data_IF_706659407924
#
_entry.id   IF_706659407924
#
_cell.length_a   1.000
_cell.length_b   1.000
_cell.length_c   1.000
_cell.angle_alpha   90.00
_cell.angle_beta   90.00
_cell.angle_gamma   90.00
#
_symmetry.space_group_name_H-M   'P 1'
#
loop_
_entity.id
_entity.type
_entity.pdbx_description
1 polymer ?
#
# COMPACT_ATOMS: atom_id res chain seq x y z
N UNK A 1 -19.39 -13.04 13.09
CA UNK A 1 -19.20 -13.62 11.37
C UNK A 1 -20.72 -12.74 11.04
N UNK A 2 -20.03 -12.63 9.89
CA UNK A 2 -21.13 -11.88 9.00
C UNK A 2 -21.92 -12.42 8.03
N UNK A 3 -22.67 -12.59 7.62
CA UNK A 3 -23.58 -13.22 6.31
C UNK A 3 -23.76 -12.56 5.12
N UNK A 4 -23.39 -10.79 5.11
CA UNK A 4 -23.15 -10.73 3.65
C UNK A 4 -22.16 -9.23 3.63
N UNK A 5 -21.39 -10.05 2.45
CA UNK A 5 -19.81 -8.92 2.40
C UNK A 5 -20.49 -7.70 0.48
N UNK A 6 -20.47 -6.46 0.79
CA UNK A 6 -20.08 -5.43 -0.21
C UNK A 6 -18.70 -5.66 -0.64
N UNK A 7 -19.03 -5.69 -2.28
CA UNK A 7 -17.24 -5.63 -2.75
C UNK A 7 -16.94 -4.40 -3.02
N UNK A 8 -16.25 -3.35 -2.55
CA UNK A 8 -16.21 -1.82 -3.04
C UNK A 8 -14.77 -2.28 -3.78
N UNK A 9 -15.31 -2.49 -5.11
CA UNK A 9 -14.43 -2.87 -6.28
C UNK A 9 -15.09 -3.26 -7.21
N UNK A 10 -14.06 -3.70 -8.65
CA UNK A 10 -14.75 -3.43 -9.60
C UNK A 10 -13.29 -4.75 -10.51
N UNK A 11 -13.90 -5.16 -11.57
CA UNK A 11 -13.60 -6.00 -12.53
C UNK A 11 -12.92 -7.46 -12.02
N UNK A 12 -11.41 -7.76 -12.23
CA UNK A 12 -10.68 -9.35 -11.73
C UNK A 12 -10.88 -8.98 -10.09
N UNK A 13 -10.45 -8.25 -9.25
CA UNK A 13 -10.71 -8.46 -8.00
C UNK A 13 -11.88 -8.81 -6.96
N UNK A 14 -12.77 -8.11 -7.82
CA UNK A 14 -14.46 -8.18 -7.25
C UNK A 14 -14.68 -9.40 -7.46
N UNK A 15 -14.60 -10.28 -8.97
CA UNK A 15 -14.98 -11.40 -9.01
C UNK A 15 -14.42 -12.21 -8.00
N UNK A 16 -12.55 -12.28 -8.16
CA UNK A 16 -11.70 -12.87 -6.90
C UNK A 16 -12.51 -13.09 -5.72
N UNK A 17 -13.17 -11.70 -5.08
CA UNK A 17 -13.60 -12.06 -3.76
C UNK A 17 -14.76 -12.13 -3.33
N UNK A 18 -16.05 -12.29 -4.66
CA UNK A 18 -17.30 -12.84 -4.90
C UNK A 18 -17.17 -14.36 -5.15
N UNK A 19 -16.12 -14.52 -5.38
CA UNK A 19 -16.32 -16.43 -5.87
C UNK A 19 -15.64 -16.83 -4.33
N UNK A 20 -14.53 -16.16 -3.81
CA UNK A 20 -14.58 -17.07 -2.26
C UNK A 20 -15.59 -16.37 -0.89
N UNK A 21 -16.28 -15.15 -0.91
CA UNK A 21 -17.38 -15.33 -0.48
C UNK A 21 -18.71 -16.40 -0.62
N UNK A 22 -19.13 -16.22 -1.52
CA UNK A 22 -19.96 -17.63 -2.33
C UNK A 22 -19.50 -18.92 -1.55
N UNK A 23 -18.43 -19.30 -1.99
CA UNK A 23 -17.48 -20.71 -1.41
C UNK A 23 -18.35 -20.79 0.30
N UNK A 24 -17.57 -19.65 1.09
CA UNK A 24 -17.84 -19.71 2.29
C UNK A 24 -19.31 -19.56 3.18
N UNK A 25 -20.60 -19.07 2.01
CA UNK A 25 -21.57 -19.41 2.22
C UNK A 25 -21.93 -17.70 1.93
N UNK A 26 -21.52 -16.83 2.04
CA UNK A 26 -21.94 -15.85 2.13
C UNK A 26 -22.47 -14.87 1.16
N UNK A 27 -23.60 -14.22 1.15
CA UNK A 27 -23.96 -13.13 0.25
C UNK A 27 -23.36 -12.04 -0.55
N UNK A 28 -23.05 -11.77 -1.45
CA UNK A 28 -22.34 -11.11 -1.83
C UNK A 28 -23.75 -10.10 -2.82
N UNK A 29 -22.34 -8.46 -2.82
CA UNK A 29 -22.98 -7.12 -3.25
C UNK A 29 -22.10 -6.80 -3.94
N UNK A 30 -22.25 -6.53 -5.16
CA UNK A 30 -21.21 -5.65 -5.96
C UNK A 30 -22.05 -4.45 -6.20
N UNK A 31 -20.62 -3.39 -6.18
CA UNK A 31 -20.71 -2.16 -6.95
C UNK A 31 -20.62 -1.92 -7.97
N UNK A 32 -21.28 -0.62 -8.56
CA UNK A 32 -21.01 -0.40 -9.91
C UNK A 32 -21.24 0.65 -10.55
N UNK A 33 -20.38 1.37 -11.70
CA UNK A 33 -20.53 2.51 -12.04
C UNK A 33 -21.08 2.70 -13.59
N UNK A 34 -22.26 3.53 -13.70
CA UNK A 34 -22.52 3.54 -15.49
C UNK A 34 -22.03 2.66 -16.67
N UNK A 35 -20.97 2.49 -16.46
CA UNK A 35 -19.85 2.34 -17.40
C UNK A 35 -19.37 0.71 -16.90
N UNK A 36 -19.89 0.42 -15.63
CA UNK A 36 -19.43 -1.32 -15.62
C UNK A 36 -21.01 -1.80 -15.19
N UNK A 37 -22.14 -1.37 -15.67
CA UNK A 37 -23.06 -2.04 -15.68
C UNK A 37 -23.39 -3.76 -16.00
N UNK A 38 -22.81 -3.55 -17.23
CA UNK A 38 -22.53 -5.04 -17.85
C UNK A 38 -21.39 -5.83 -17.60
N UNK A 39 -20.84 -5.62 -16.35
CA UNK A 39 -18.67 -6.01 -16.33
C UNK A 39 -19.82 -7.21 -15.16
N UNK A 40 -18.15 -8.16 -15.87
CA UNK A 40 -18.04 -9.55 -15.01
C UNK A 40 -18.65 -9.55 -13.54
N UNK A 41 -18.15 -8.51 -12.67
CA UNK A 41 -18.46 -8.87 -10.93
C UNK A 41 -20.09 -8.14 -10.77
N UNK A 42 -20.34 -7.97 -11.76
CA UNK A 42 -21.69 -6.65 -11.36
C UNK A 42 -22.47 -8.75 -11.80
N UNK A 43 -22.44 -9.31 -13.01
CA UNK A 43 -22.89 -10.52 -13.31
C UNK A 43 -22.92 -11.63 -12.49
N UNK A 44 -21.64 -11.70 -11.46
CA UNK A 44 -21.34 -13.23 -10.68
C UNK A 44 -21.88 -12.47 -9.28
N UNK A 45 -22.39 -11.26 -8.77
CA UNK A 45 -22.59 -11.24 -7.70
C UNK A 45 -24.25 -11.29 -7.33
N UNK A 46 -24.70 -12.25 -6.12
CA UNK A 46 -25.96 -12.14 -5.75
C UNK A 46 -26.99 -10.88 -5.92
N UNK A 47 -26.52 -9.64 -5.44
CA UNK A 47 -26.70 -8.51 -5.84
C UNK A 47 -26.40 -7.46 -6.12
N UNK A 48 -26.76 -6.14 -6.98
CA UNK A 48 -25.85 -5.18 -7.40
C UNK A 48 -26.06 -3.93 -7.15
N UNK A 49 -25.24 -2.97 -6.50
CA UNK A 49 -26.10 -1.50 -5.85
C UNK A 49 -25.14 -0.44 -7.46
N UNK A 50 -26.04 0.30 -7.56
CA UNK A 50 -25.30 1.53 -8.97
C UNK A 50 -25.12 2.43 -7.71
N UNK A 51 -23.51 3.00 -7.70
CA UNK A 51 -22.91 3.67 -7.19
C UNK A 51 -22.37 5.29 -8.12
N UNK A 52 -23.27 5.03 -8.91
CA UNK A 52 -22.46 6.36 -9.71
C UNK A 52 -22.18 6.39 -10.95
N UNK A 53 -21.62 7.56 -11.66
CA UNK A 53 -21.37 7.81 -13.15
C UNK A 53 -20.53 7.26 -13.65
N UNK A 54 -20.00 6.90 -14.90
CA UNK A 54 -18.47 6.43 -15.03
C UNK A 54 -17.33 6.81 -14.22
N UNK A 55 -17.11 7.97 -14.04
CA UNK A 55 -15.93 8.80 -13.53
C UNK A 55 -15.72 8.17 -12.24
N UNK A 56 -14.40 7.73 -11.91
CA UNK A 56 -13.89 7.02 -10.29
C UNK A 56 -14.20 7.83 -9.39
N UNK A 57 -13.86 8.69 -9.89
CA UNK A 57 -14.29 9.96 -8.72
C UNK A 57 -16.01 10.22 -8.49
N UNK A 58 -16.88 10.30 -9.40
CA UNK A 58 -18.51 10.07 -8.83
C UNK A 58 -18.68 8.41 -8.66
N UNK A 59 -17.64 7.71 -8.28
CA UNK A 59 -18.29 6.54 -8.13
C UNK A 59 -17.50 5.85 -7.22
N UNK A 60 -15.84 5.11 -7.65
CA UNK A 60 -15.43 4.15 -6.67
C UNK A 60 -14.20 4.74 -6.00
N UNK A 61 -14.87 6.04 -5.80
CA UNK A 61 -13.67 6.99 -4.65
C UNK A 61 -14.44 8.00 -4.22
N UNK A 62 -15.84 7.65 -4.81
CA UNK A 62 -17.28 8.30 -4.02
C UNK A 62 -17.66 8.04 -2.39
N UNK A 63 -17.09 7.94 -1.29
CA UNK A 63 -17.06 7.64 -0.23
C UNK A 63 -18.76 7.64 0.27
N UNK A 64 -19.19 8.80 0.19
CA UNK A 64 -20.48 9.15 0.01
C UNK A 64 -21.90 7.96 -0.51
N UNK A 65 -21.36 7.79 -1.47
CA UNK A 65 -22.21 6.88 -2.89
C UNK A 65 -22.00 4.67 -2.00
N UNK A 66 -20.75 4.86 -2.05
CA UNK A 66 -20.10 3.39 -0.91
C UNK A 66 -21.16 3.04 -0.25
N UNK A 67 -20.87 4.07 1.40
CA UNK A 67 -21.65 4.30 2.22
C UNK A 67 -23.24 4.66 1.97
N UNK A 68 -23.65 4.58 0.93
CA UNK A 68 -24.90 4.39 1.00
C UNK A 68 -25.34 3.07 0.59
N UNK A 69 -25.09 2.70 -0.52
CA UNK A 69 -24.37 1.45 -1.31
C UNK A 69 -24.51 0.02 -0.19
N UNK A 70 -23.79 0.44 1.07
CA UNK A 70 -23.51 -0.29 1.97
C UNK A 70 -25.06 -0.36 2.75
N UNK A 71 -25.57 0.49 3.24
CA UNK A 71 -27.10 1.15 3.90
C UNK A 71 -28.21 0.33 2.96
N UNK A 72 -28.14 0.24 1.79
CA UNK A 72 -29.39 -0.23 1.11
C UNK A 72 -29.06 -1.70 1.25
N UNK A 73 -28.02 -1.74 1.00
CA UNK A 73 -27.81 -3.75 1.01
C UNK A 73 -27.80 -4.16 1.31
N UNK A 74 -28.01 -3.46 3.01
CA UNK A 74 -27.71 -3.69 4.36
C UNK A 74 -26.29 -5.40 4.51
N UNK A 75 -25.27 -4.86 4.04
CA UNK A 75 -24.17 -5.69 4.27
C UNK A 75 -23.62 -5.30 5.29
N UNK A 76 -23.07 -6.49 6.18
CA UNK A 76 -22.74 -6.39 7.13
C UNK A 76 -20.94 -6.44 7.33
N UNK A 77 -20.42 -6.97 6.01
CA UNK A 77 -18.69 -6.30 5.83
C UNK A 77 -18.86 -5.60 4.44
N UNK A 78 -17.33 -4.76 4.15
CA UNK A 78 -17.13 -4.65 3.10
C UNK A 78 -15.77 -5.09 2.95
N UNK A 79 -15.52 -5.84 1.82
CA UNK A 79 -13.87 -5.98 1.15
C UNK A 79 -13.81 -4.58 0.15
N UNK A 80 -12.79 -3.97 0.62
CA UNK A 80 -12.35 -2.80 -0.65
C UNK A 80 -11.48 -3.46 -1.69
N UNK A 81 -11.07 -4.71 -1.76
CA UNK A 81 -10.32 -5.20 -2.98
C UNK A 81 -8.75 -4.46 -2.79
N UNK A 82 -8.28 -4.10 -4.02
CA UNK A 82 -6.99 -3.31 -3.94
C UNK A 82 -7.02 -1.74 -4.54
N UNK A 83 -6.41 -0.92 -4.20
CA UNK A 83 -6.82 0.13 -5.29
C UNK A 83 -7.86 1.25 -4.91
N UNK A 84 -8.42 2.26 -5.02
CA UNK A 84 -9.87 2.89 -4.83
C UNK A 84 -9.54 3.39 -3.36
N UNK A 85 -10.47 3.03 -2.59
CA UNK A 85 -10.46 3.28 -1.19
C UNK A 85 -9.77 1.97 -0.12
N UNK A 86 -8.74 1.39 -0.59
CA UNK A 86 -8.20 -0.12 0.14
C UNK A 86 -7.06 0.67 1.31
N UNK A 87 -7.02 1.67 0.88
CA UNK A 87 -5.51 2.29 1.49
C UNK A 87 -6.58 3.38 2.15
N UNK A 88 -7.84 3.48 2.37
CA UNK A 88 -8.29 4.83 2.98
C UNK A 88 -8.59 4.82 4.14
N UNK A 89 -7.93 5.57 5.28
CA UNK A 89 -8.59 5.30 6.82
C UNK A 89 -9.70 5.84 7.47
N UNK A 90 -10.29 6.80 6.33
CA UNK A 90 -11.23 7.82 6.81
C UNK A 90 -12.64 6.33 6.12
N UNK A 91 -12.44 6.39 5.12
CA UNK A 91 -13.99 5.40 4.75
C UNK A 91 -13.14 3.65 5.49
N UNK A 92 -12.15 3.64 5.94
CA UNK A 92 -12.48 2.06 6.43
C UNK A 92 -13.07 2.69 8.47
N UNK A 93 -13.13 3.71 9.01
CA UNK A 93 -13.45 4.54 9.84
C UNK A 93 -15.25 4.70 9.64
N UNK A 94 -15.55 5.42 8.48
CA UNK A 94 -17.04 5.53 8.13
C UNK A 94 -18.25 4.60 7.81
N UNK A 95 -17.29 3.27 7.96
CA UNK A 95 -18.08 1.80 7.56
C UNK A 95 -18.30 1.38 8.93
N UNK A 96 -16.86 1.63 9.95
CA UNK A 96 -17.60 1.17 11.30
C UNK A 96 -18.36 1.48 12.02
N UNK A 97 -18.73 2.82 11.92
CA UNK A 97 -19.78 3.96 12.39
C UNK A 97 -21.38 3.70 11.01
N UNK A 98 -21.12 2.95 10.33
CA UNK A 98 -21.93 2.74 9.63
C UNK A 98 -22.68 1.35 10.01
N UNK A 99 -21.64 0.81 11.31
CA UNK A 99 -22.34 -0.87 11.78
C UNK A 99 -21.70 -1.81 10.28
N UNK A 100 -20.75 -1.44 9.39
CA UNK A 100 -19.94 -2.56 8.98
C UNK A 100 -18.88 -2.81 8.68
N UNK A 101 -18.17 -4.16 8.70
CA UNK A 101 -17.01 -4.26 9.16
C UNK A 101 -15.90 -4.03 7.99
N UNK A 102 -14.66 -3.25 7.93
CA UNK A 102 -14.03 -3.12 7.06
C UNK A 102 -13.12 -4.67 7.21
N UNK A 103 -12.86 -5.08 5.56
CA UNK A 103 -12.08 -6.45 5.55
C UNK A 103 -10.84 -5.97 5.50
N UNK A 104 -10.08 -5.49 6.56
CA UNK A 104 -8.46 -4.89 6.06
C UNK A 104 -8.03 -4.52 7.21
N UNK A 105 -7.11 -3.50 7.66
CA UNK A 105 -6.30 -3.28 8.69
C UNK A 105 -7.38 -2.29 8.63
N UNK A 106 -7.02 -1.69 10.64
CA UNK A 106 -7.47 -1.03 11.40
C UNK A 106 -7.24 0.31 10.76
N UNK A 107 -8.19 1.55 10.85
CA UNK A 107 -8.12 2.62 10.76
C UNK A 107 -6.39 3.56 11.09
N UNK A 108 -6.45 3.33 12.44
CA UNK A 108 -4.93 3.77 12.80
C UNK A 108 -3.72 3.04 11.86
N UNK A 109 -3.96 1.74 11.78
CA UNK A 109 -2.59 0.56 10.79
C UNK A 109 -2.57 1.20 9.58
N UNK A 110 -3.27 1.71 9.10
CA UNK A 110 -3.69 2.63 8.00
C UNK A 110 -2.67 3.60 8.23
N UNK A 111 -3.47 4.70 8.38
CA UNK A 111 -2.72 6.21 8.70
C UNK A 111 -1.53 6.16 9.40
N UNK A 112 -1.18 4.75 9.73
CA UNK A 112 0.31 4.89 10.47
C UNK A 112 1.25 4.42 9.25
N UNK A 113 0.92 3.59 8.26
CA UNK A 113 1.94 2.87 6.88
C UNK A 113 1.47 4.21 5.46
N UNK A 114 0.50 5.40 6.22
CA UNK A 114 0.19 6.60 5.08
C UNK A 114 1.62 7.28 4.89
N UNK A 115 2.24 7.48 5.79
CA UNK A 115 3.45 8.05 5.74
C UNK A 115 4.63 7.37 5.65
N UNK A 116 5.54 7.62 4.57
CA UNK A 116 6.74 6.59 4.54
C UNK A 116 7.86 6.56 5.70
N UNK A 117 7.85 8.25 6.07
CA UNK A 117 8.42 8.67 7.24
C UNK A 117 7.94 7.77 8.86
N UNK A 118 6.82 7.80 9.29
CA UNK A 118 6.33 7.35 10.18
C UNK A 118 6.36 5.94 9.93
N UNK A 119 6.06 5.49 8.86
CA UNK A 119 6.46 4.11 8.63
C UNK A 119 7.56 3.66 9.08
N UNK A 120 8.46 4.23 8.14
CA UNK A 120 10.55 3.52 8.56
C UNK A 120 10.51 3.49 9.77
N UNK A 121 10.25 4.52 10.75
CA UNK A 121 10.95 5.30 12.03
C UNK A 121 10.19 3.87 12.95
N UNK A 122 8.46 3.54 12.85
CA UNK A 122 8.26 2.45 13.06
C UNK A 122 9.09 1.01 12.84
N UNK A 123 9.16 0.61 11.79
CA UNK A 123 9.46 -0.20 11.60
C UNK A 123 11.16 -0.72 11.77
N UNK A 124 11.92 0.55 11.18
CA UNK A 124 13.46 0.39 12.05
C UNK A 124 13.08 0.42 13.51
N UNK A 125 12.05 0.73 14.58
CA UNK A 125 12.14 0.75 16.10
C UNK A 125 11.85 -0.91 16.17
N UNK A 126 11.00 -1.47 15.47
CA UNK A 126 10.99 -2.74 15.32
C UNK A 126 11.77 -3.82 15.05
N UNK A 127 13.53 -3.12 14.80
CA UNK A 127 14.86 -3.49 14.45
C UNK A 127 14.24 -4.37 13.07
N UNK A 128 13.52 -4.10 11.97
CA UNK A 128 13.58 -4.53 10.64
C UNK A 128 14.95 -3.64 9.98
N UNK A 129 15.44 -4.06 8.87
CA UNK A 129 16.38 -2.92 8.51
C UNK A 129 15.49 -2.15 7.50
N UNK A 130 15.84 -1.06 7.47
CA UNK A 130 15.28 0.12 6.65
C UNK A 130 16.47 1.10 6.04
N UNK A 131 16.41 1.18 4.67
CA UNK A 131 17.00 1.47 3.25
C UNK A 131 17.90 3.05 4.84
N UNK A 132 19.26 2.85 4.42
CA UNK A 132 19.79 4.20 5.18
C UNK A 132 19.68 5.72 3.95
N UNK A 133 19.38 6.34 4.87
CA UNK A 133 18.53 7.60 4.67
C UNK A 133 18.24 8.89 5.77
N UNK A 134 17.55 9.68 5.18
CA UNK A 134 17.20 10.72 6.19
C UNK A 134 15.71 11.16 6.37
N UNK A 135 15.49 11.28 7.13
CA UNK A 135 13.80 11.56 7.66
C UNK A 135 13.33 12.65 8.60
N UNK A 136 14.30 13.10 8.72
CA UNK A 136 14.43 14.31 10.14
C UNK A 136 13.55 15.46 9.62
N UNK A 137 13.18 16.23 10.57
CA UNK A 137 12.24 17.57 10.23
C UNK A 137 12.68 19.06 9.67
N UNK A 138 13.98 19.04 9.44
CA UNK A 138 15.27 19.63 8.40
C UNK A 138 14.15 19.59 7.10
N UNK A 139 13.78 20.25 6.77
CA UNK A 139 13.40 20.38 5.13
C UNK A 139 13.97 21.33 4.30
N UNK A 140 14.71 22.31 4.88
CA UNK A 140 15.75 23.33 4.24
C UNK A 140 16.64 22.53 3.19
N UNK A 141 16.72 23.55 2.17
CA UNK A 141 17.52 23.33 0.89
C UNK A 141 18.74 22.98 1.57
N UNK A 142 19.40 23.41 1.87
CA UNK A 142 20.80 23.27 2.61
C UNK A 142 21.05 22.10 3.89
N UNK A 143 20.16 22.16 4.78
CA UNK A 143 19.94 20.67 5.72
C UNK A 143 19.54 19.42 4.90
N UNK A 144 18.85 19.25 3.94
CA UNK A 144 18.62 18.03 3.29
C UNK A 144 19.86 18.01 2.00
N UNK A 145 20.50 19.09 1.41
CA UNK A 145 22.07 18.37 0.94
C UNK A 145 23.02 18.41 1.46
N UNK A 146 23.58 18.31 2.99
CA UNK A 146 24.24 17.92 3.83
C UNK A 146 23.68 16.74 4.36
N UNK A 147 22.69 16.26 4.30
CA UNK A 147 22.46 14.62 4.74
C UNK A 147 22.34 14.05 3.06
N UNK A 148 22.01 14.42 2.16
CA UNK A 148 22.30 13.89 0.81
C UNK A 148 24.27 13.71 0.51
N UNK A 149 25.31 14.44 0.71
CA UNK A 149 26.34 14.30 1.22
C UNK A 149 26.96 12.85 2.78
N UNK A 150 26.39 13.07 3.34
CA UNK A 150 26.49 12.02 4.67
C UNK A 150 26.15 10.49 4.52
N UNK A 151 25.22 10.96 3.63
CA UNK A 151 24.26 9.46 3.04
C UNK A 151 25.05 8.58 1.19
N UNK A 152 25.58 9.70 0.95
CA UNK A 152 26.40 9.16 -0.03
C UNK A 152 25.64 9.17 -1.58
N UNK A 153 26.05 9.54 -2.73
CA UNK A 153 25.30 9.85 -3.84
C UNK A 153 25.80 8.38 -4.96
N UNK A 154 25.39 7.85 -5.49
CA UNK A 154 23.38 8.17 -5.44
C UNK A 154 22.47 8.54 -4.56
N UNK A 155 21.75 9.50 -4.83
CA UNK A 155 20.77 9.33 -3.55
C UNK A 155 19.26 9.51 -4.33
N UNK A 156 18.53 9.09 -3.83
CA UNK A 156 17.31 9.00 -3.95
C UNK A 156 16.24 10.24 -3.17
N UNK A 157 15.82 10.77 -3.89
CA UNK A 157 15.13 12.10 -3.09
C UNK A 157 12.77 11.21 -3.19
N UNK A 158 12.55 10.99 -2.35
CA UNK A 158 10.95 10.52 -2.35
C UNK A 158 10.47 11.41 -1.80
N UNK A 159 9.02 11.55 -2.11
CA UNK A 159 7.62 12.40 -1.84
C UNK A 159 7.71 11.62 -0.33
N UNK A 160 7.38 12.01 0.84
CA UNK A 160 6.98 11.60 1.98
C UNK A 160 5.81 10.47 1.81
N UNK A 161 4.36 11.48 1.15
CA UNK A 161 3.00 10.70 1.08
C UNK A 161 2.80 10.71 -0.46
N UNK A 162 2.42 9.35 -0.41
CA UNK A 162 1.88 8.58 -2.02
C UNK A 162 2.37 8.12 -2.53
N UNK A 163 2.37 7.44 -3.73
CA UNK A 163 2.88 5.76 -4.11
C UNK A 163 2.57 5.70 -5.26
N UNK A 164 3.08 4.41 -6.12
CA UNK A 164 3.31 3.64 -7.71
C UNK A 164 4.12 4.69 -8.54
N UNK A 165 5.49 5.02 -7.33
CA UNK A 165 6.59 5.87 -8.03
C UNK A 165 6.43 6.83 -8.65
N UNK A 166 5.63 8.03 -7.96
CA UNK A 166 5.53 9.81 -8.14
C UNK A 166 6.32 10.13 -7.44
N UNK A 167 6.78 11.56 -7.40
CA UNK A 167 7.93 12.21 -6.75
C UNK A 167 8.81 11.40 -6.17
N UNK A 168 9.76 10.30 -6.78
CA UNK A 168 10.90 9.80 -6.68
C UNK A 168 11.66 10.12 -7.74
N UNK A 169 12.88 10.99 -7.51
CA UNK A 169 14.23 11.54 -8.18
C UNK A 169 15.20 10.83 -7.60
N UNK A 170 16.08 10.35 -8.67
CA UNK A 170 17.55 9.71 -8.17
C UNK A 170 18.25 10.86 -9.10
N UNK A 171 19.74 11.57 -7.83
CA UNK A 171 20.52 12.25 -8.52
C UNK A 171 21.73 11.41 -7.83
N UNK A 172 22.45 11.78 -9.28
CA UNK A 172 23.78 10.73 -9.14
C UNK A 172 25.03 11.72 -8.70
N UNK A 173 25.03 12.89 -8.61
CA UNK A 173 25.95 13.74 -8.23
C UNK A 173 25.34 15.34 -7.33
N UNK A 174 26.44 15.45 -6.61
CA UNK A 174 25.89 16.77 -5.69
C UNK A 174 25.83 18.20 -6.17
N UNK A 175 26.19 18.76 -7.43
CA UNK A 175 25.43 19.90 -8.45
C UNK A 175 24.13 19.51 -8.83
N UNK A 176 23.82 18.44 -8.64
CA UNK A 176 22.45 17.82 -9.35
C UNK A 176 21.76 17.87 -8.23
N UNK A 177 21.23 18.48 -7.08
CA UNK A 177 20.73 17.80 -6.12
C UNK A 177 19.69 18.60 -6.21
N UNK A 178 20.32 20.28 -5.99
CA UNK A 178 18.85 21.83 -5.76
C UNK A 178 18.12 21.41 -6.58
N UNK A 179 18.58 21.52 -8.24
CA UNK A 179 17.56 21.24 -8.90
C UNK A 179 16.43 20.15 -9.01
N UNK A 180 17.12 18.55 -8.60
CA UNK A 180 16.32 17.63 -8.24
C UNK A 180 15.20 17.99 -7.25
N UNK A 181 15.93 18.36 -5.82
CA UNK A 181 15.12 18.66 -4.87
C UNK A 181 13.67 19.78 -5.15
N UNK A 182 13.64 20.88 -5.49
CA UNK A 182 12.98 22.06 -6.13
C UNK A 182 12.19 21.04 -6.72
N UNK A 183 12.31 20.06 -8.07
CA UNK A 183 11.32 19.55 -8.69
C UNK A 183 10.23 18.46 -8.11
N UNK A 184 10.93 17.95 -7.11
CA UNK A 184 10.94 16.68 -6.52
C UNK A 184 9.45 17.13 -4.98
N UNK A 185 9.95 18.34 -4.12
CA UNK A 185 8.95 19.57 -3.95
C UNK A 185 8.05 19.74 -4.56
N UNK A 186 8.06 20.22 -5.67
CA UNK A 186 6.83 20.94 -6.77
C UNK A 186 5.88 19.96 -7.20
N UNK A 187 6.69 18.32 -7.10
CA UNK A 187 5.38 17.60 -7.80
C UNK A 187 4.59 17.26 -6.70
N UNK A 188 5.22 16.60 -5.45
CA UNK A 188 4.85 16.53 -4.36
C UNK A 188 3.88 17.05 -3.75
N UNK A 189 4.01 18.54 -3.60
CA UNK A 189 2.90 19.96 -3.22
C UNK A 189 1.20 19.18 -4.13
N UNK A 190 1.92 19.68 -5.33
CA UNK A 190 0.69 19.69 -6.58
C UNK A 190 0.23 18.11 -6.62
N UNK A 191 0.72 16.99 -6.05
CA UNK A 191 0.39 15.93 -6.08
C UNK A 191 -0.78 15.75 -4.96
N UNK A 192 -0.07 15.67 -3.46
CA UNK A 192 -0.51 15.10 -2.20
C UNK A 192 -0.78 16.69 -1.47
N UNK A 193 -0.43 17.86 -1.47
CA UNK A 193 -0.21 19.07 -0.89
C UNK A 193 0.35 19.35 0.14
N UNK A 194 1.72 18.35 0.21
CA UNK A 194 2.60 18.58 1.08
C UNK A 194 3.98 18.29 0.31
N UNK A 195 4.59 18.90 0.98
CA UNK A 195 6.09 19.12 0.23
C UNK A 195 7.26 18.55 0.47
N UNK A 196 7.24 17.93 1.76
CA UNK A 196 7.82 17.64 2.28
C UNK A 196 8.78 15.93 1.95
N UNK A 197 9.91 15.80 2.18
CA UNK A 197 10.59 14.45 1.24
C UNK A 197 11.18 14.23 2.06
N UNK A 198 11.96 12.70 1.66
CA UNK A 198 12.96 12.00 2.65
C UNK A 198 13.67 11.61 1.66
N UNK A 199 15.32 11.61 2.19
CA UNK A 199 16.53 10.91 1.52
C UNK A 199 16.81 9.79 1.86
N UNK A 200 17.18 8.70 0.73
CA UNK A 200 17.84 7.41 0.43
C UNK A 200 19.29 7.20 -0.21
N UNK A 201 19.30 6.52 0.17
CA UNK A 201 20.57 5.91 -0.50
C UNK A 201 19.93 5.20 -1.62
N UNK A 202 20.08 5.25 -3.17
CA UNK A 202 19.96 4.04 -4.03
C UNK A 202 21.06 3.49 -4.22
N UNK A 203 20.27 1.93 -3.97
CA UNK A 203 20.55 1.04 -4.55
C UNK A 203 20.85 0.87 -5.99
N UNK A 204 21.95 0.61 -6.35
CA UNK A 204 22.10 -0.05 -7.78
C UNK A 204 21.62 -1.42 -7.96
N UNK A 205 20.18 -0.99 -8.97
CA UNK A 205 20.07 -2.26 -9.90
C UNK A 205 19.32 -3.98 -8.76
N UNK A 206 18.63 -3.34 -7.87
CA UNK A 206 17.84 -4.11 -7.04
C UNK A 206 17.33 -4.64 -7.07
N UNK A 207 16.79 -5.82 -6.49
CA UNK A 207 15.80 -6.88 -6.23
C UNK A 207 14.45 -5.96 -5.77
N UNK A 208 13.13 -6.08 -6.10
CA UNK A 208 12.28 -5.99 -5.37
C UNK A 208 11.55 -6.84 -4.97
N UNK A 209 11.94 -7.08 -3.53
CA UNK A 209 11.15 -8.45 -3.18
C UNK A 209 10.15 -8.18 -2.08
N UNK A 210 8.86 -9.00 -1.68
CA UNK A 210 7.97 -8.57 -0.61
C UNK A 210 7.96 -9.76 -0.43
N UNK A 211 7.05 -9.74 0.94
CA UNK A 211 6.62 -10.57 1.86
C UNK A 211 5.21 -10.68 2.59
N UNK A 212 4.58 -11.51 1.58
CA UNK A 212 3.27 -11.66 2.61
C UNK A 212 2.83 -11.96 3.93
N UNK A 213 2.02 -10.75 4.45
CA UNK A 213 1.76 -11.14 5.75
C UNK A 213 0.41 -11.62 6.19
N UNK A 214 0.02 -12.36 7.05
CA UNK A 214 -1.56 -12.46 7.60
C UNK A 214 -1.88 -12.28 9.04
N UNK A 215 -2.10 -11.67 9.26
CA UNK A 215 -2.68 -11.38 11.11
C UNK A 215 -3.61 -11.25 11.30
N UNK A 216 -3.78 -11.63 12.55
CA UNK A 216 -5.65 -11.86 13.39
C UNK A 216 -5.49 -11.02 14.53
N UNK A 217 -6.61 -11.11 14.67
CA UNK A 217 -6.68 -10.03 16.15
C UNK A 217 -6.29 -10.84 17.12
N UNK A 218 -6.03 -12.10 17.24
CA UNK A 218 -5.26 -12.39 19.08
C UNK A 218 -3.76 -11.79 18.97
N UNK A 219 -3.04 -11.46 17.70
CA UNK A 219 -2.19 -10.93 17.76
C UNK A 219 -0.91 -12.16 16.89
N UNK A 220 -1.25 -12.87 16.36
CA UNK A 220 -0.52 -14.16 15.69
C UNK A 220 -0.13 -13.40 14.33
N UNK A 221 0.69 -13.00 14.30
CA UNK A 221 1.15 -13.02 12.99
C UNK A 221 2.25 -13.74 12.02
N UNK A 222 1.80 -14.17 10.69
CA UNK A 222 2.31 -15.39 9.77
C UNK A 222 3.10 -14.58 8.85
N UNK A 223 4.45 -15.29 7.81
CA UNK A 223 4.61 -14.68 6.54
C UNK A 223 4.04 -15.80 5.53
N UNK A 224 3.86 -15.49 4.38
CA UNK A 224 3.69 -16.84 3.18
C UNK A 224 4.48 -16.19 2.22
N UNK A 225 5.58 -16.56 2.78
CA UNK A 225 7.18 -16.87 1.88
C UNK A 225 6.72 -15.03 1.07
N UNK A 226 8.08 -15.20 0.25
CA UNK A 226 8.71 -14.11 -0.53
C UNK A 226 7.89 -13.89 -1.77
N UNK A 227 7.82 -12.75 -2.69
CA UNK A 227 7.16 -12.79 -4.04
C UNK A 227 8.60 -12.18 -4.78
N UNK A 228 9.50 -11.99 -6.24
CA UNK A 228 9.97 -11.51 -6.83
C UNK A 228 9.52 -10.71 -7.69
N UNK A 229 9.04 -9.53 -7.36
CA UNK A 229 8.64 -8.48 -8.27
C UNK A 229 9.36 -7.43 -9.03
N UNK A 230 10.97 -7.69 -9.41
CA UNK A 230 12.02 -6.99 -10.02
C UNK A 230 11.68 -6.71 -11.46
N UNK A 231 10.53 -7.64 -12.10
CA UNK A 231 9.97 -7.71 -13.14
C UNK A 231 9.43 -5.94 -13.99
N UNK A 232 9.61 -5.10 -13.61
CA UNK A 232 8.87 -3.65 -13.74
C UNK A 232 9.37 -3.15 -14.70
N UNK A 233 8.10 -2.19 -15.89
CA UNK A 233 8.30 -1.34 -16.34
C UNK A 233 7.23 0.39 -15.67
N UNK A 234 8.49 1.18 -15.71
CA UNK A 234 7.95 2.69 -15.22
C UNK A 234 7.95 2.55 -13.85
N UNK A 235 8.71 1.69 -12.87
CA UNK A 235 8.21 1.26 -11.67
C UNK A 235 6.97 0.49 -11.18
N UNK A 236 6.29 0.25 -11.83
CA UNK A 236 5.06 -0.75 -12.08
C UNK A 236 5.29 -2.07 -12.64
N UNK A 237 4.71 -3.02 -11.80
CA UNK A 237 5.31 -4.52 -11.20
C UNK A 237 4.18 -5.22 -12.71
N UNK A 238 5.04 -6.39 -13.39
CA UNK A 238 4.87 -6.58 -14.70
C UNK A 238 4.65 -8.21 -14.60
N UNK A 239 5.37 -8.76 -13.95
CA UNK A 239 5.94 -10.12 -14.16
C UNK A 239 5.89 -10.42 -12.14
N UNK A 240 5.40 -11.02 -11.44
CA UNK A 240 6.02 -11.62 -10.15
C UNK A 240 5.78 -12.78 -10.40
N UNK A 241 6.80 -13.42 -9.58
CA UNK A 241 6.94 -14.67 -9.41
C UNK A 241 7.23 -15.64 -7.84
N UNK A 242 6.95 -16.57 -7.43
CA UNK A 242 7.29 -17.03 -5.88
C UNK A 242 7.09 -18.61 -5.87
N UNK A 243 8.45 -18.90 -4.87
CA UNK A 243 9.46 -17.83 -4.06
C UNK A 243 10.51 -17.02 -5.24
N UNK A 244 11.29 -16.34 -4.66
CA UNK A 244 12.58 -15.55 -5.15
C UNK A 244 13.42 -16.48 -5.98
N UNK A 245 13.60 -16.40 -6.87
CA UNK A 245 14.48 -16.73 -7.62
C UNK A 245 15.98 -16.88 -7.22
N UNK A 246 16.74 -17.70 -6.66
CA UNK A 246 18.39 -17.67 -6.10
C UNK A 246 18.24 -16.87 -4.63
N UNK A 247 16.94 -16.72 -3.75
CA UNK A 247 17.32 -16.51 -2.62
C UNK A 247 17.80 -17.76 -1.94
N UNK A 248 18.73 -17.28 -0.97
CA UNK A 248 19.03 -18.59 0.15
C UNK A 248 17.97 -18.41 1.12
N UNK A 249 17.68 -19.67 1.88
CA UNK A 249 16.90 -20.05 2.99
C UNK A 249 17.29 -18.98 4.36
N UNK A 250 18.68 -18.51 4.27
CA UNK A 250 18.91 -17.70 5.52
C UNK A 250 18.32 -16.37 5.51
N UNK A 251 18.65 -15.72 4.34
CA UNK A 251 17.79 -14.28 3.88
C UNK A 251 16.05 -14.64 4.25
N UNK A 252 15.44 -15.67 3.17
CA UNK A 252 14.50 -15.65 3.32
C UNK A 252 13.20 -15.66 4.77
N UNK A 253 14.11 -16.21 5.61
CA UNK A 253 13.64 -16.25 6.89
C UNK A 253 13.78 -14.94 7.65
N UNK A 254 15.18 -14.52 7.78
CA UNK A 254 15.12 -12.87 7.90
C UNK A 254 14.12 -12.06 7.61
N UNK A 255 14.27 -11.96 6.33
CA UNK A 255 13.22 -11.03 5.69
C UNK A 255 11.17 -11.71 5.97
N UNK A 256 10.75 -12.96 6.36
CA UNK A 256 9.87 -13.30 7.05
C UNK A 256 9.80 -12.60 8.24
N UNK A 257 10.67 -12.77 8.78
CA UNK A 257 10.76 -12.00 10.28
C UNK A 257 10.93 -10.74 10.42
N UNK A 258 11.80 -10.20 9.64
CA UNK A 258 11.26 -8.42 9.32
C UNK A 258 10.10 -8.20 9.01
N UNK A 259 9.52 -8.89 8.21
CA UNK A 259 8.13 -8.48 7.99
C UNK A 259 7.24 -8.90 8.88
N UNK A 260 7.05 -9.59 9.32
CA UNK A 260 6.39 -10.17 11.09
C UNK A 260 6.24 -9.15 12.11
N UNK A 261 7.89 -8.60 12.59
CA UNK A 261 7.67 -7.53 13.27
C UNK A 261 7.09 -6.28 12.70
N UNK A 262 7.78 -5.78 11.31
CA UNK A 262 7.12 -4.65 10.30
C UNK A 262 5.41 -4.70 10.88
N UNK A 263 4.94 -5.70 10.71
CA UNK A 263 3.07 -5.49 10.14
C UNK A 263 3.29 -5.63 12.57
N UNK A 264 4.03 -6.21 13.03
CA UNK A 264 3.28 -6.19 14.86
C UNK A 264 3.46 -4.62 15.08
N UNK A 265 4.57 -3.89 14.59
CA UNK A 265 5.08 -2.41 14.73
C UNK A 265 3.80 -2.07 15.00
N UNK A 266 2.79 -1.86 13.38
CA UNK A 266 1.85 -1.06 13.27
C UNK A 266 0.30 -2.01 13.60
N UNK A 267 0.30 -2.62 14.79
CA UNK A 267 -1.10 -3.46 15.15
C UNK A 267 -1.64 -3.82 13.90
N UNK A 268 -0.91 -4.48 12.77
CA UNK A 268 -1.71 -4.96 11.81
C UNK A 268 -2.93 -6.07 11.68
N UNK A 269 -3.69 -6.08 11.21
CA UNK A 269 -4.55 -7.01 10.66
C UNK A 269 -5.42 -7.17 9.51
N UNK A 270 -5.73 -8.65 9.34
CA UNK A 270 -6.11 -9.35 7.52
C UNK A 270 -4.44 -9.21 7.26
N UNK A 271 -4.66 -9.21 6.10
CA UNK A 271 -3.69 -9.33 4.86
C UNK A 271 -3.20 -8.42 4.34
N UNK A 272 -1.44 -8.09 4.55
CA UNK A 272 -0.89 -7.40 3.88
C UNK A 272 0.56 -7.69 3.45
N UNK A 273 1.15 -7.05 2.90
CA UNK A 273 2.90 -6.97 1.74
C UNK A 273 3.68 -5.76 2.55
N UNK A 274 4.39 -6.57 3.10
CA UNK A 274 5.56 -5.39 3.39
C UNK A 274 6.59 -5.96 2.13
N UNK A 275 7.19 -4.85 1.52
CA UNK A 275 7.79 -4.52 0.53
C UNK A 275 9.49 -4.47 1.05
N UNK A 276 10.39 -4.49 0.18
CA UNK A 276 11.77 -4.75 0.25
C UNK A 276 12.63 -4.81 -1.09
N UNK A 277 13.52 -3.87 -0.87
CA UNK A 277 14.96 -3.59 -1.68
C UNK A 277 15.89 -4.93 -1.04
N UNK A 278 16.27 -5.22 -2.17
CA UNK A 278 17.43 -6.46 -1.84
C UNK A 278 18.73 -5.94 -3.07
N UNK A 279 19.60 -5.89 -2.11
CA UNK A 279 20.90 -5.30 -3.04
C UNK A 279 21.97 -4.92 -1.84
N UNK A 280 23.07 -5.03 -2.74
CA UNK A 280 24.88 -4.73 -1.60
C UNK A 280 24.81 -5.68 -0.50
N UNK A 281 24.38 -6.97 -0.40
CA UNK A 281 24.46 -7.85 0.76
C UNK A 281 23.32 -7.89 1.18
N UNK A 282 22.34 -7.31 1.58
CA UNK A 282 21.47 -6.94 2.39
C UNK A 282 19.84 -6.84 1.67
N UNK A 283 19.17 -6.60 3.19
CA UNK A 283 17.66 -6.00 2.19
C UNK A 283 17.18 -5.30 3.25
N UNK A 284 16.11 -4.22 2.64
CA UNK A 284 15.58 -2.90 3.76
C UNK A 284 14.11 -2.54 3.32
N UNK A 285 13.40 -2.39 3.97
CA UNK A 285 12.28 -1.73 3.91
C UNK A 285 12.41 -0.40 3.18
N UNK A 286 11.47 -0.77 2.33
CA UNK A 286 11.02 0.53 1.25
C UNK A 286 10.38 1.60 2.20
#
# INVERSE_FOLDING_TARGET
MFDSLLIANRGEIAVRVIRTARRMGLGTVAVYSDADADAMHVAEADRAVRIGRAPVADSYLNQDALLAAVIESGAEAVHPGYGFLSENPDFAAALADAGATFVGPSPEAIRAMGSKIEAKRRVAAAGAPVVPGYTGGDQSATGLAVHAGEIGYPVLIKASMGGGGRGMRIVSRAEDFDAALAAAKREAAAAFGDDTVLLERYLVSPKHIEIQVLADTSGKTLSLFERDCSVQRRHQKVIEEAPAPGMDQPTRRAMGEAAIRAAQAVGYVGAGTVEFVVGDGGFYFL
#
